data_IF_778798372897
#
_entry.id   IF_778798372897
#
_cell.length_a   1.000
_cell.length_b   1.000
_cell.length_c   1.000
_cell.angle_alpha   90.00
_cell.angle_beta   90.00
_cell.angle_gamma   90.00
#
_symmetry.space_group_name_H-M   'P 1'
#
loop_
_entity.id
_entity.type
_entity.pdbx_description
1 polymer ?
#
# COMPACT_ATOMS: atom_id res chain seq x y z
N UNK A 1 -12.72 -6.87 8.42
CA UNK A 1 -11.65 -6.44 8.17
C UNK A 1 -11.39 -5.84 6.93
N UNK A 2 -11.61 -6.39 6.12
CA UNK A 2 -11.84 -6.13 4.45
C UNK A 2 -12.38 -5.20 3.99
N UNK A 3 -13.67 -4.80 4.06
CA UNK A 3 -14.47 -3.18 3.42
C UNK A 3 -13.92 -2.62 4.70
N UNK A 4 -13.48 -2.46 5.67
CA UNK A 4 -13.53 -1.72 6.56
C UNK A 4 -12.09 -0.43 5.90
N UNK A 5 -11.02 -1.52 5.68
CA UNK A 5 -9.60 -1.14 5.12
C UNK A 5 -9.76 -1.07 3.99
N UNK A 6 -10.56 -1.62 3.22
CA UNK A 6 -10.63 -0.85 1.65
C UNK A 6 -11.77 0.59 1.76
N UNK A 7 -12.37 0.91 2.85
CA UNK A 7 -13.15 2.07 2.41
C UNK A 7 -11.60 3.12 3.32
N UNK A 8 -10.99 2.39 4.18
CA UNK A 8 -9.75 3.73 5.03
C UNK A 8 -8.82 3.94 3.09
N UNK A 9 -8.80 2.81 2.92
CA UNK A 9 -7.79 3.56 1.84
C UNK A 9 -8.25 4.46 0.55
N UNK A 10 -9.64 4.33 0.15
CA UNK A 10 -10.35 4.29 -0.51
C UNK A 10 -10.28 6.13 -0.03
N UNK A 11 -10.75 6.62 1.34
CA UNK A 11 -10.54 7.70 1.79
C UNK A 11 -9.37 8.49 1.61
N UNK A 12 -8.13 7.53 2.18
CA UNK A 12 -6.64 8.04 2.07
C UNK A 12 -6.12 8.67 0.56
N UNK A 13 -6.98 7.55 -0.46
CA UNK A 13 -6.89 8.32 -2.03
C UNK A 13 -7.89 9.43 -2.23
N UNK A 14 -9.03 9.60 -1.59
CA UNK A 14 -9.93 10.46 -1.90
C UNK A 14 -9.32 12.02 -1.51
N UNK A 15 -8.32 11.95 -0.43
CA UNK A 15 -8.16 13.11 0.75
C UNK A 15 -6.27 13.39 0.35
N UNK A 16 -5.54 12.93 0.74
CA UNK A 16 -3.92 13.39 0.76
C UNK A 16 -3.23 12.83 -0.49
N UNK A 17 -3.63 11.74 -0.88
CA UNK A 17 -3.20 11.25 -2.15
C UNK A 17 -3.82 12.19 -3.55
N UNK A 18 -5.07 12.87 -3.58
CA UNK A 18 -5.62 13.48 -4.17
C UNK A 18 -4.71 14.76 -4.21
N UNK A 19 -4.41 14.95 -3.22
CA UNK A 19 -3.86 16.56 -2.65
C UNK A 19 -2.41 16.75 -3.42
N UNK A 20 -1.84 15.37 -4.05
CA UNK A 20 -0.29 15.12 -4.13
C UNK A 20 0.55 15.31 -2.82
N UNK A 21 0.08 14.93 -1.36
CA UNK A 21 1.01 14.89 -0.29
C UNK A 21 1.25 13.37 0.09
N UNK A 22 2.85 13.67 0.05
CA UNK A 22 3.69 12.27 0.36
C UNK A 22 3.40 11.76 1.30
N UNK A 23 2.63 12.47 2.56
CA UNK A 23 1.76 11.73 3.82
C UNK A 23 0.77 10.69 3.15
N UNK A 24 -0.10 10.57 2.50
CA UNK A 24 -1.22 9.67 1.85
C UNK A 24 -0.31 8.71 1.15
N UNK A 25 0.52 9.01 -0.02
CA UNK A 25 1.71 7.69 0.19
C UNK A 25 2.45 6.92 0.83
N UNK A 26 2.98 7.62 1.56
CA UNK A 26 3.69 6.72 2.62
C UNK A 26 2.42 6.18 3.84
N UNK A 27 1.21 7.03 3.94
CA UNK A 27 0.46 5.95 4.54
C UNK A 27 -0.70 4.86 3.78
N UNK A 28 -0.07 4.97 2.45
CA UNK A 28 -0.95 3.93 1.61
C UNK A 28 0.06 2.39 1.92
N UNK A 29 1.66 3.05 1.38
CA UNK A 29 2.83 2.13 1.00
C UNK A 29 2.48 1.35 2.52
N UNK A 30 2.43 2.07 3.79
CA UNK A 30 3.08 1.86 4.85
C UNK A 30 1.45 0.67 5.31
N UNK A 31 0.27 1.01 4.97
CA UNK A 31 -0.86 -0.12 5.21
C UNK A 31 -0.60 -1.12 4.74
N UNK A 32 -0.54 -1.34 3.27
CA UNK A 32 -0.30 -2.07 2.70
C UNK A 32 0.46 -3.06 2.69
N UNK A 33 2.24 -2.40 3.18
CA UNK A 33 3.02 -2.95 3.64
C UNK A 33 2.81 -4.17 4.52
N UNK A 34 2.33 -3.56 5.81
CA UNK A 34 2.28 -4.11 7.59
C UNK A 34 0.94 -5.24 7.17
N UNK A 35 0.12 -4.93 6.08
CA UNK A 35 -1.15 -5.52 5.52
C UNK A 35 -0.29 -7.36 5.61
N UNK A 36 0.28 -7.04 4.20
CA UNK A 36 1.01 -8.00 3.91
C UNK A 36 2.49 -8.89 4.62
N UNK A 37 3.07 -7.92 5.61
CA UNK A 37 4.06 -8.75 5.76
C UNK A 37 3.25 -9.45 6.97
N UNK A 38 2.34 -9.26 8.54
CA UNK A 38 1.25 -9.46 8.95
C UNK A 38 0.79 -11.35 8.26
N UNK A 39 0.20 -10.99 7.33
CA UNK A 39 -0.72 -12.12 6.84
C UNK A 39 -0.08 -12.77 5.94
N UNK A 40 1.54 -12.57 5.59
CA UNK A 40 2.00 -13.52 4.67
C UNK A 40 2.85 -14.13 6.00
N UNK A 41 3.54 -13.69 7.15
CA UNK A 41 4.52 -14.50 8.04
C UNK A 41 3.24 -15.47 9.10
N UNK A 42 2.07 -14.80 9.31
CA UNK A 42 1.10 -16.04 10.07
C UNK A 42 0.62 -16.77 8.39
N UNK A 43 0.60 -16.56 7.54
CA UNK A 43 0.14 -17.95 6.23
C UNK A 43 1.58 -19.20 6.48
N UNK A 44 2.81 -18.53 6.44
CA UNK A 44 3.41 -19.36 6.58
C UNK A 44 3.87 -19.70 7.94
N UNK A 45 3.80 -19.72 8.85
CA UNK A 45 3.97 -19.92 10.32
C UNK A 45 2.89 -21.36 9.99
N UNK A 46 1.98 -20.65 9.87
CA UNK A 46 0.49 -21.74 10.00
C UNK A 46 0.60 -22.82 9.04
N UNK A 47 1.23 -23.00 8.19
CA UNK A 47 1.46 -23.99 7.10
C UNK A 47 0.58 -23.62 5.62
N UNK A 48 0.14 -22.60 5.07
CA UNK A 48 -1.19 -22.20 4.46
C UNK A 48 -0.14 -21.52 3.74
N UNK A 49 1.02 -22.50 2.64
CA UNK A 49 2.01 -21.07 2.06
C UNK A 49 0.92 -20.54 0.84
N UNK A 50 0.09 -21.76 0.68
CA UNK A 50 -0.50 -21.21 -0.95
C UNK A 50 -1.27 -19.26 -0.64
N UNK A 51 -1.66 -19.53 0.72
CA UNK A 51 -1.84 -17.97 0.92
C UNK A 51 -1.05 -17.05 0.91
N UNK A 52 0.48 -17.12 0.82
CA UNK A 52 1.43 -15.99 1.10
C UNK A 52 1.73 -16.07 -0.50
N UNK A 53 1.84 -17.27 -1.08
CA UNK A 53 1.78 -17.18 -2.84
C UNK A 53 0.48 -15.62 -3.06
N UNK A 54 -0.70 -15.84 -2.87
CA UNK A 54 -1.68 -15.53 -2.89
C UNK A 54 -1.73 -13.68 -2.83
N UNK A 55 -1.21 -13.10 -1.59
CA UNK A 55 -0.89 -12.38 -0.75
C UNK A 55 0.38 -11.43 -1.74
N UNK A 56 1.49 -12.39 -2.42
CA UNK A 56 2.46 -12.16 -2.97
C UNK A 56 1.91 -11.06 -4.43
N UNK A 57 0.85 -12.22 -4.83
CA UNK A 57 0.02 -11.72 -6.26
C UNK A 57 -0.80 -10.00 -6.09
N UNK A 58 -1.64 -10.20 -4.63
CA UNK A 58 -2.36 -9.17 -4.69
C UNK A 58 -1.63 -7.74 -4.17
N UNK A 59 -0.21 -7.91 -3.43
CA UNK A 59 1.11 -6.98 -3.19
C UNK A 59 1.25 -6.21 -4.28
N UNK A 60 1.41 -7.04 -4.70
CA UNK A 60 2.37 -6.73 -6.68
C UNK A 60 1.21 -5.89 -6.78
N UNK A 61 0.01 -6.27 -7.38
CA UNK A 61 -1.37 -5.70 -7.63
C UNK A 61 -1.18 -4.21 -7.26
N UNK A 62 -1.11 -4.01 -5.96
CA UNK A 62 -1.10 -2.73 -5.02
C UNK A 62 0.45 -1.61 -5.31
N UNK A 63 1.48 -2.82 -5.38
CA UNK A 63 2.94 -2.00 -5.22
C UNK A 63 3.31 -1.43 -6.55
N UNK A 64 2.88 -2.08 -7.35
CA UNK A 64 3.14 -1.43 -9.01
C UNK A 64 2.63 0.18 -9.07
N UNK A 65 1.20 -0.01 -9.11
CA UNK A 65 0.45 1.39 -9.37
C UNK A 65 0.98 2.39 -8.25
N UNK A 66 1.05 2.36 -6.64
CA UNK A 66 1.70 2.88 -5.80
C UNK A 66 3.09 3.17 -6.34
N UNK A 67 4.00 2.39 -7.15
CA UNK A 67 5.72 2.94 -7.18
C UNK A 67 5.42 3.67 -8.61
N UNK A 68 4.42 3.41 -9.53
CA UNK A 68 4.38 4.34 -10.97
C UNK A 68 4.34 5.59 -10.14
N UNK A 69 3.22 5.56 -9.13
CA UNK A 69 2.51 7.23 -8.81
C UNK A 69 3.88 8.22 -7.74
N UNK A 70 4.63 7.16 -7.11
CA UNK A 70 5.84 7.57 -6.50
C UNK A 70 6.42 9.27 -6.87
N UNK A 71 6.83 9.24 -8.30
CA UNK A 71 7.07 10.00 -9.14
C UNK A 71 5.85 11.65 -8.68
N UNK A 72 5.02 11.55 -8.88
CA UNK A 72 4.04 12.39 -9.23
C UNK A 72 3.94 13.22 -8.01
N UNK A 73 4.74 12.11 -6.73
CA UNK A 73 4.52 12.94 -4.84
C UNK A 73 5.89 13.76 -4.79
N UNK A 74 6.78 13.34 -6.04
CA UNK A 74 8.29 14.19 -5.34
C UNK A 74 7.61 15.09 -5.87
N UNK A 75 7.70 16.37 -4.52
CA UNK A 75 7.96 18.00 -4.73
C UNK A 75 9.45 18.18 -5.50
N UNK A 76 9.92 18.85 -6.71
CA UNK A 76 11.05 19.56 -6.95
C UNK A 76 11.29 20.66 -5.71
N UNK A 77 12.77 19.79 -5.47
CA UNK A 77 13.37 20.98 -4.59
C UNK A 77 13.64 21.81 -5.54
N UNK A 78 13.04 22.90 -5.16
CA UNK A 78 12.80 24.39 -6.02
C UNK A 78 14.46 24.70 -5.88
N UNK A 79 15.43 24.64 -6.51
CA UNK A 79 17.18 25.01 -6.64
C UNK A 79 16.59 25.98 -6.12
N UNK A 80 17.54 26.48 -5.09
CA UNK A 80 17.51 27.87 -4.40
C UNK A 80 19.37 28.41 -4.67
#
# INVERSE_FOLDING_TARGET
VIVGWSVALLLTLASSFRRREREGWNTLAASVGIWFTVDSTYSLISGFWQNAVFNVVFFVCFAIPLAATYSHFEKKVEQK
#
